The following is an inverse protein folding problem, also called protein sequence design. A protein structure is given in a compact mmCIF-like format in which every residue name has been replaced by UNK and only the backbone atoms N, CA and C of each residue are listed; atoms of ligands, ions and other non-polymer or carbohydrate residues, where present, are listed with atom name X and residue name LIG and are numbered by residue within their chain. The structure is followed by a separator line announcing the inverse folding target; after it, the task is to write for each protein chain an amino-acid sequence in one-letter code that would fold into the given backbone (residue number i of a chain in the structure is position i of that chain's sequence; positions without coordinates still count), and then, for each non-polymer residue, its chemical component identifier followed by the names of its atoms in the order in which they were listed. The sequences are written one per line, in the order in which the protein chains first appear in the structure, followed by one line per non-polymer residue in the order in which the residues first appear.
data_IF_158175208818
#
_entry.id   IF_158175208818
#
_cell.length_a   1.000
_cell.length_b   1.000
_cell.length_c   1.000
_cell.angle_alpha   90.00
_cell.angle_beta   90.00
_cell.angle_gamma   90.00
#
_symmetry.space_group_name_H-M   'P 1'
#
loop_
_entity.id
_entity.type
_entity.pdbx_description
1 polymer ?
#
# COMPACT_ATOMS: atom_id res chain seq x y z
N UNK A 1 51.52 12.42 10.15
CA UNK A 1 50.96 13.29 9.03
C UNK A 1 50.76 11.99 8.00
N UNK A 2 51.96 11.17 7.69
CA UNK A 2 51.80 10.07 6.46
C UNK A 2 51.08 8.72 7.00
N UNK A 3 51.77 8.34 8.56
CA UNK A 3 50.81 7.75 9.25
C UNK A 3 49.30 7.83 9.39
N UNK A 4 48.54 9.27 9.43
CA UNK A 4 47.16 9.67 9.69
C UNK A 4 46.64 9.39 8.32
N UNK A 5 46.79 9.84 6.95
CA UNK A 5 46.75 9.40 6.15
C UNK A 5 46.44 8.49 5.30
N UNK A 6 47.68 6.95 6.12
CA UNK A 6 47.11 6.11 5.95
C UNK A 6 46.48 5.10 6.70
N UNK A 7 46.15 5.69 7.42
CA UNK A 7 44.67 5.13 8.42
C UNK A 7 43.68 5.83 8.20
N UNK A 8 43.40 6.86 7.97
CA UNK A 8 42.39 7.64 7.26
C UNK A 8 41.75 6.83 5.52
N UNK A 9 43.06 6.60 4.83
CA UNK A 9 42.70 5.57 3.85
C UNK A 9 41.94 4.38 3.92
N UNK A 10 42.54 3.91 5.05
CA UNK A 10 42.04 2.52 5.49
C UNK A 10 40.79 2.36 5.87
N UNK A 11 40.41 3.66 6.57
CA UNK A 11 39.19 3.77 7.24
C UNK A 11 38.20 3.98 6.19
N UNK A 12 38.06 4.83 5.03
CA UNK A 12 37.24 5.43 4.21
C UNK A 12 37.07 3.76 3.53
N UNK A 13 38.26 3.38 3.25
CA UNK A 13 38.04 2.18 2.27
C UNK A 13 37.23 1.17 3.37
N UNK A 14 37.29 0.80 4.29
CA UNK A 14 36.50 0.02 5.29
C UNK A 14 35.24 0.32 5.72
N UNK A 15 34.71 2.05 5.10
CA UNK A 15 33.51 1.92 5.13
C UNK A 15 32.86 2.08 4.03
N UNK A 16 33.51 1.90 2.82
CA UNK A 16 33.11 1.91 1.52
C UNK A 16 32.43 0.26 1.58
N UNK A 17 33.55 -0.64 1.85
CA UNK A 17 32.89 -2.14 1.86
C UNK A 17 31.77 -2.39 2.60
N UNK A 18 31.76 -1.79 3.61
CA UNK A 18 30.26 -1.84 4.76
C UNK A 18 28.99 -0.91 3.65
N UNK A 19 29.24 -0.21 3.15
CA UNK A 19 28.46 0.75 2.74
C UNK A 19 28.12 -0.15 1.19
N UNK A 20 29.00 -0.74 0.53
CA UNK A 20 28.30 -1.70 -0.57
C UNK A 20 27.88 -3.01 -0.20
N UNK A 21 27.96 -3.61 1.07
CA UNK A 21 27.61 -4.53 1.71
C UNK A 21 26.18 -4.28 1.66
N UNK A 22 25.66 -3.47 2.88
CA UNK A 22 24.20 -2.80 2.53
C UNK A 22 23.57 -2.61 1.77
N UNK A 23 24.11 -2.05 0.53
CA UNK A 23 23.43 -1.34 -0.68
C UNK A 23 22.97 -2.93 -1.45
N UNK A 24 23.44 -3.90 -1.53
CA UNK A 24 23.83 -5.06 -2.21
C UNK A 24 22.31 -5.72 -1.23
N UNK A 25 22.79 -5.87 0.31
CA UNK A 25 21.38 -6.27 1.14
C UNK A 25 19.90 -5.65 1.14
N UNK A 26 19.82 -3.99 0.77
CA UNK A 26 18.94 -3.41 0.23
C UNK A 26 18.08 -3.72 -0.78
N UNK A 27 19.14 -3.96 -2.05
CA UNK A 27 18.49 -4.29 -3.40
C UNK A 27 17.87 -5.83 -2.87
N UNK A 28 18.66 -6.98 -2.39
CA UNK A 28 17.90 -7.92 -2.57
C UNK A 28 16.67 -8.16 -1.65
N UNK A 29 16.73 -7.19 -0.56
CA UNK A 29 15.42 -7.08 0.05
C UNK A 29 14.24 -6.54 -0.75
N UNK A 30 14.54 -5.69 -1.30
CA UNK A 30 13.61 -4.51 -1.99
C UNK A 30 12.74 -6.20 -3.25
N UNK A 31 14.14 -6.63 -3.87
CA UNK A 31 13.58 -7.81 -4.41
C UNK A 31 12.77 -8.79 -4.02
N UNK A 32 13.32 -9.47 -2.74
CA UNK A 32 12.09 -10.18 -2.15
C UNK A 32 10.68 -9.38 -1.97
N UNK A 33 10.99 -8.40 -1.64
CA UNK A 33 9.42 -7.53 -1.25
C UNK A 33 8.58 -7.38 -2.61
N UNK A 34 9.39 -6.87 -3.51
CA UNK A 34 8.23 -7.09 -5.12
C UNK A 34 8.17 -8.68 -5.29
N UNK A 35 8.81 -9.61 -4.98
CA UNK A 35 8.38 -10.78 -5.23
C UNK A 35 6.95 -11.09 -4.53
N UNK A 36 7.18 -11.19 -3.45
CA UNK A 36 6.20 -11.43 -2.43
C UNK A 36 5.17 -10.78 -2.63
N UNK A 37 4.85 -9.17 -2.66
CA UNK A 37 3.66 -8.47 -3.51
C UNK A 37 2.67 -9.00 -4.49
N UNK A 38 3.77 -9.33 -5.40
CA UNK A 38 3.11 -9.82 -6.77
C UNK A 38 2.31 -11.26 -6.41
N UNK A 39 3.65 -12.17 -5.68
CA UNK A 39 3.22 -13.41 -5.26
C UNK A 39 1.49 -13.53 -4.77
N UNK A 40 1.65 -12.78 -3.43
CA UNK A 40 0.27 -12.45 -2.67
C UNK A 40 -1.18 -11.88 -3.12
N UNK A 41 -0.54 -10.67 -3.91
CA UNK A 41 -1.80 -9.81 -4.81
C UNK A 41 -2.93 -10.41 -5.49
N UNK A 42 -2.86 -12.15 -5.67
CA UNK A 42 -4.54 -12.95 -6.03
C UNK A 42 -4.77 -12.86 -5.03
N UNK A 43 -4.39 -13.31 -3.32
CA UNK A 43 -5.19 -13.49 -2.16
C UNK A 43 -6.04 -12.30 -1.67
N UNK A 44 -5.28 -11.36 -1.63
CA UNK A 44 -5.45 -9.96 -1.71
C UNK A 44 -6.83 -9.51 -2.54
N UNK A 45 -6.60 -10.08 -3.50
CA UNK A 45 -7.99 -9.85 -4.99
C UNK A 45 -9.38 -11.01 -4.18
N UNK A 46 -9.03 -12.00 -4.22
CA UNK A 46 -10.04 -12.65 -3.63
C UNK A 46 -10.47 -12.15 -2.50
N UNK A 47 -10.05 -11.98 -1.40
CA UNK A 47 -10.24 -11.24 -0.10
C UNK A 47 -10.94 -9.72 -0.18
N UNK A 48 -11.00 -9.32 -1.53
CA UNK A 48 -11.74 -8.12 -1.44
C UNK A 48 -12.51 -8.12 -2.16
N UNK A 49 -12.65 -9.46 -3.17
CA UNK A 49 -14.15 -9.75 -4.18
C UNK A 49 -15.06 -10.00 -3.38
N UNK A 50 -14.61 -10.62 -1.87
CA UNK A 50 -15.33 -11.42 -1.02
C UNK A 50 -16.01 -10.51 -0.17
N UNK A 51 -15.14 -9.91 0.19
CA UNK A 51 -16.09 -8.84 1.18
C UNK A 51 -16.98 -7.39 0.57
N UNK A 52 -16.67 -7.38 -0.36
CA UNK A 52 -16.68 -6.18 -1.16
C UNK A 52 -17.76 -6.50 -2.28
N UNK A 53 -18.75 -8.05 -2.26
CA UNK A 53 -19.05 -8.60 -3.63
C UNK A 53 -20.52 -7.70 -4.38
N UNK A 54 -19.69 -7.39 -5.34
CA UNK A 54 -20.88 -6.41 -6.18
C UNK A 54 -21.13 -7.61 -7.42
N UNK A 55 -20.46 -8.60 -7.71
CA UNK A 55 -21.06 -9.57 -8.53
C UNK A 55 -22.11 -10.14 -8.14
N UNK A 56 -22.38 -10.52 -7.02
CA UNK A 56 -23.65 -11.01 -6.69
C UNK A 56 -24.96 -9.84 -6.58
N UNK A 57 -24.33 -8.26 -6.09
CA UNK A 57 -25.40 -7.37 -6.90
C UNK A 57 -26.12 -7.52 -8.12
N UNK A 58 -24.73 -7.52 -9.02
CA UNK A 58 -25.36 -7.49 -10.63
C UNK A 58 -26.46 -8.58 -10.73
N UNK A 59 -26.10 -10.16 -10.10
CA UNK A 59 -26.59 -10.94 -10.69
C UNK A 59 -28.03 -10.91 -10.11
N UNK A 60 -28.36 -10.30 -9.26
CA UNK A 60 -29.83 -10.31 -8.32
C UNK A 60 -30.04 -8.66 -9.23
N UNK A 61 -29.87 -7.54 -9.97
CA UNK A 61 -30.12 -7.16 -10.56
C UNK A 61 -30.60 -7.61 -11.87
N UNK A 62 -30.07 -8.54 -12.59
CA UNK A 62 -30.24 -9.51 -13.63
C UNK A 62 -31.26 -10.22 -13.19
N UNK A 63 -32.05 -10.87 -12.33
CA UNK A 63 -32.89 -11.73 -11.88
C UNK A 63 -34.29 -11.05 -11.59
N UNK A 64 -33.95 -9.44 -10.96
CA UNK A 64 -35.28 -9.04 -11.42
C UNK A 64 -36.18 -8.47 -12.04
N UNK A 65 -37.56 -8.94 -12.48
CA UNK A 65 -37.85 -8.30 -13.31
C UNK A 65 -38.45 -6.62 -13.50
N UNK A 66 -38.58 -6.06 -14.72
CA UNK A 66 -39.01 -4.87 -15.16
C UNK A 66 -40.01 -3.80 -14.21
N UNK A 67 -40.96 -5.44 -13.68
CA UNK A 67 -42.28 -4.46 -12.99
C UNK A 67 -42.02 -4.08 -11.74
N UNK A 68 -40.31 -4.90 -10.88
CA UNK A 68 -40.19 -4.66 -9.43
C UNK A 68 -39.29 -3.01 -9.74
N UNK A 69 -39.52 -2.02 -9.95
CA UNK A 69 -39.14 -0.99 -10.23
C UNK A 69 -38.14 -0.59 -9.09
N UNK A 70 -38.77 -0.48 -7.71
CA UNK A 70 -38.33 0.13 -6.56
C UNK A 70 -37.03 -0.51 -6.21
N UNK A 71 -37.05 -2.20 -6.14
CA UNK A 71 -36.56 -3.44 -5.58
C UNK A 71 -35.01 -3.17 -6.79
N UNK A 72 -35.58 -3.11 -7.91
CA UNK A 72 -34.37 -2.54 -8.66
C UNK A 72 -33.68 -1.16 -8.43
N UNK A 73 -33.97 -0.34 -7.65
CA UNK A 73 -33.68 1.00 -7.96
C UNK A 73 -32.84 1.00 -6.60
N UNK A 74 -33.20 0.64 -5.53
CA UNK A 74 -32.33 0.20 -4.41
C UNK A 74 -31.34 -0.65 -4.84
N UNK A 75 -31.29 -1.81 -5.19
CA UNK A 75 -30.30 -2.62 -5.60
C UNK A 75 -28.99 -1.92 -6.34
N UNK A 76 -29.62 -0.70 -7.59
CA UNK A 76 -28.51 0.12 -8.06
C UNK A 76 -27.84 1.11 -7.27
N UNK A 77 -28.24 1.96 -6.17
CA UNK A 77 -28.17 2.70 -5.16
C UNK A 77 -27.06 1.57 -4.46
N UNK A 78 -27.37 0.47 -3.85
CA UNK A 78 -26.41 -0.67 -3.07
C UNK A 78 -24.95 -0.49 -4.15
N UNK A 79 -25.35 -1.51 -5.28
CA UNK A 79 -24.29 -1.36 -6.16
C UNK A 79 -23.64 0.01 -6.41
N UNK A 80 -23.99 1.19 -6.58
CA UNK A 80 -23.14 2.32 -6.83
C UNK A 80 -22.39 2.60 -4.96
N UNK A 81 -22.65 2.30 -4.30
CA UNK A 81 -21.93 2.83 -2.59
C UNK A 81 -21.13 1.53 -2.71
N UNK A 82 -21.25 0.60 -3.38
CA UNK A 82 -20.40 -0.81 -3.46
C UNK A 82 -19.46 -0.58 -4.10
N UNK A 83 -19.81 -0.29 -5.36
CA UNK A 83 -18.77 0.50 -6.59
C UNK A 83 -17.65 0.86 -5.98
N UNK A 84 -18.22 2.18 -5.49
CA UNK A 84 -17.04 3.57 -4.77
C UNK A 84 -16.36 2.39 -3.47
N UNK A 85 -16.51 2.43 -2.61
CA UNK A 85 -16.10 1.73 -2.04
C UNK A 85 -15.16 0.13 -1.77
N UNK A 86 -15.22 -0.07 -3.01
CA UNK A 86 -14.75 -1.20 -3.45
C UNK A 86 -13.71 -0.36 -3.87
N UNK A 87 -13.52 0.24 -5.09
CA UNK A 87 -12.14 1.31 -5.39
C UNK A 87 -11.24 2.05 -4.65
N UNK A 88 -11.81 2.85 -3.24
CA UNK A 88 -11.05 2.97 -2.59
C UNK A 88 -10.45 2.06 -1.88
N UNK A 89 -11.44 1.36 -1.00
CA UNK A 89 -10.49 0.34 -0.20
C UNK A 89 -9.59 -0.37 -0.65
N UNK A 90 -9.89 -1.00 -2.30
CA UNK A 90 -8.72 -1.57 -3.33
C UNK A 90 -7.39 -0.75 -3.23
N UNK A 91 -7.58 0.58 -3.70
CA UNK A 91 -6.80 1.62 -3.79
C UNK A 91 -5.65 1.73 -1.94
N UNK A 92 -6.62 2.10 -1.01
CA UNK A 92 -5.96 1.97 0.55
C UNK A 92 -5.20 0.68 0.53
N UNK A 93 -6.11 -0.36 0.15
CA UNK A 93 -5.51 -1.77 0.39
C UNK A 93 -4.04 -1.89 -0.17
N UNK A 94 -3.93 -1.67 -1.31
CA UNK A 94 -3.21 -1.53 -2.35
C UNK A 94 -1.45 -1.17 -1.69
N UNK A 95 -1.78 0.02 -1.21
CA UNK A 95 -0.61 1.00 -0.91
C UNK A 95 -0.49 0.34 0.57
N UNK A 96 -0.98 0.27 1.87
CA UNK A 96 -1.19 -0.25 2.84
C UNK A 96 -0.55 -2.15 2.68
N UNK A 97 -0.88 -2.62 1.72
CA UNK A 97 -0.23 -3.86 1.51
C UNK A 97 1.48 -3.85 0.94
N UNK A 98 1.72 -2.84 0.36
CA UNK A 98 3.11 -2.47 -0.37
C UNK A 98 3.97 -2.07 1.45
N UNK A 99 3.39 -0.91 2.18
CA UNK A 99 4.09 -1.11 3.62
C UNK A 99 3.98 -1.82 4.15
N UNK A 100 3.37 -2.69 4.24
CA UNK A 100 3.61 -3.85 5.39
C UNK A 100 4.42 -4.87 5.00
N UNK A 101 4.60 -5.59 3.35
CA UNK A 101 5.33 -5.91 2.99
C UNK A 101 6.60 -5.82 3.03
N UNK A 102 6.94 -4.41 2.68
CA UNK A 102 8.46 -3.59 2.65
C UNK A 102 9.08 -3.60 3.95
N UNK A 103 7.85 -3.20 5.12
CA UNK A 103 8.92 -3.43 5.93
C UNK A 103 8.94 -4.86 6.89
N UNK A 104 8.35 -5.88 6.67
CA UNK A 104 8.27 -7.40 6.93
C UNK A 104 9.50 -7.70 6.51
N UNK A 105 9.70 -7.98 5.43
CA UNK A 105 10.65 -8.21 4.15
C UNK A 105 12.09 -7.66 4.65
N UNK A 106 11.98 -6.78 5.20
CA UNK A 106 12.90 -5.35 5.55
C UNK A 106 13.59 -6.09 6.90
N UNK A 107 12.87 -6.08 7.56
CA UNK A 107 13.22 -6.80 9.10
C UNK A 107 13.90 -8.46 8.98
N UNK A 108 12.68 -9.10 8.61
CA UNK A 108 13.72 -10.34 8.34
C UNK A 108 15.22 -10.40 7.99
N UNK A 109 15.38 -9.07 6.15
CA UNK A 109 16.54 -8.94 5.65
C UNK A 109 17.51 -8.46 6.64
N UNK A 110 17.27 -7.43 7.28
CA UNK A 110 17.98 -6.93 8.79
C UNK A 110 18.75 -8.00 9.61
N UNK A 111 17.99 -9.06 10.20
CA UNK A 111 18.28 -10.04 10.55
C UNK A 111 19.57 -10.97 9.79
N UNK A 112 19.00 -11.17 8.67
CA UNK A 112 19.83 -12.53 7.89
C UNK A 112 20.83 -11.48 7.82
N UNK A 113 21.04 -9.96 7.44
CA UNK A 113 22.29 -9.17 7.16
C UNK A 113 23.25 -9.02 8.35
N UNK A 114 23.04 -8.79 9.43
CA UNK A 114 23.43 -9.49 11.08
C UNK A 114 23.66 -10.24 11.09
N UNK A 115 23.50 -11.43 10.59
CA UNK A 115 24.01 -12.60 11.05
C UNK A 115 25.20 -12.88 10.15
N UNK A 116 25.05 -12.55 8.71
CA UNK A 116 25.92 -12.95 8.15
C UNK A 116 27.26 -12.40 8.26
N UNK A 117 27.22 -10.90 8.85
CA UNK A 117 27.89 -9.98 9.23
C UNK A 117 28.74 -10.92 10.94
N UNK A 118 27.95 -11.33 11.93
CA UNK A 118 28.45 -11.78 12.61
C UNK A 118 29.03 -13.55 12.55
N UNK A 119 28.25 -14.48 11.47
CA UNK A 119 28.91 -15.16 10.98
C UNK A 119 30.48 -15.60 10.54
N UNK A 120 31.16 -14.82 10.70
CA UNK A 120 33.07 -14.53 10.73
C UNK A 120 32.90 -15.41 11.84
N UNK A 121 32.35 -15.41 13.18
CA UNK A 121 32.75 -15.99 14.77
C UNK A 121 32.35 -17.42 15.32
N UNK A 122 31.17 -17.57 14.59
CA UNK A 122 30.57 -18.66 15.01
C UNK A 122 30.16 -19.72 14.09
N UNK A 123 30.82 -20.91 14.42
CA UNK A 123 30.45 -22.20 13.73
C UNK A 123 29.97 -23.45 14.55
N UNK A 124 28.37 -23.84 14.35
CA UNK A 124 27.71 -24.57 14.93
C UNK A 124 26.69 -24.23 16.01
N UNK A 125 25.34 -23.66 14.97
CA UNK A 125 23.65 -24.03 16.13
C UNK A 125 22.65 -24.29 15.03
N UNK A 126 22.93 -25.23 14.15
CA UNK A 126 22.02 -25.84 12.86
C UNK A 126 20.64 -25.47 13.73
N UNK A 127 20.40 -26.29 14.60
CA UNK A 127 19.01 -25.96 15.36
C UNK A 127 18.37 -24.42 15.94
N UNK A 128 19.55 -24.00 15.82
CA UNK A 128 18.65 -22.22 16.16
C UNK A 128 18.61 -21.45 14.79
N UNK A 129 19.09 -21.86 13.77
CA UNK A 129 18.77 -21.66 12.35
C UNK A 129 17.22 -21.64 12.25
N UNK A 130 17.15 -23.47 12.21
CA UNK A 130 15.90 -23.97 11.88
C UNK A 130 14.89 -23.26 13.06
N UNK A 131 14.67 -22.33 14.11
CA UNK A 131 14.08 -21.63 14.91
C UNK A 131 13.85 -20.43 14.12
N UNK A 132 14.79 -19.86 13.94
CA UNK A 132 14.83 -18.75 13.09
C UNK A 132 14.01 -18.58 11.81
N UNK A 133 14.64 -19.41 10.84
CA UNK A 133 13.81 -19.43 9.62
C UNK A 133 12.24 -19.76 10.01
N UNK A 134 11.84 -20.82 10.68
CA UNK A 134 10.58 -20.72 11.06
C UNK A 134 9.83 -19.79 12.15
N UNK A 135 10.65 -19.02 12.37
CA UNK A 135 10.11 -17.41 13.00
C UNK A 135 10.06 -16.61 11.99
N UNK A 136 10.97 -16.77 10.97
CA UNK A 136 10.84 -15.48 9.88
C UNK A 136 9.31 -15.75 9.38
N UNK A 137 9.29 -17.19 8.80
CA UNK A 137 7.83 -17.94 8.32
C UNK A 137 6.95 -17.26 8.94
N UNK A 138 6.71 -17.84 10.46
CA UNK A 138 5.44 -17.65 11.01
C UNK A 138 5.25 -15.76 11.38
N UNK A 139 6.10 -15.17 11.68
CA UNK A 139 6.41 -13.68 11.41
C UNK A 139 5.67 -12.92 10.14
N UNK A 140 5.96 -13.27 8.97
CA UNK A 140 5.61 -13.21 7.44
C UNK A 140 4.15 -13.42 7.10
N UNK A 141 4.07 -14.59 7.58
CA UNK A 141 2.18 -15.02 7.07
C UNK A 141 1.36 -14.91 8.44
N UNK A 142 1.99 -14.34 9.58
CA UNK A 142 0.82 -14.05 10.70
C UNK A 142 0.09 -12.74 10.32
N UNK A 143 1.16 -11.65 9.88
CA UNK A 143 1.23 -10.53 9.60
C UNK A 143 0.30 -10.39 8.16
N UNK A 144 0.27 -10.87 7.11
CA UNK A 144 0.02 -11.25 6.13
C UNK A 144 -1.27 -11.81 6.20
N UNK A 145 -1.79 -12.54 7.02
CA UNK A 145 -3.00 -13.49 7.41
C UNK A 145 -3.85 -12.54 8.09
N UNK A 146 -3.13 -11.62 8.79
CA UNK A 146 -4.20 -10.66 10.39
C UNK A 146 -4.59 -9.50 8.88
N UNK A 147 -3.63 -8.98 8.34
CA UNK A 147 -4.15 -8.22 6.85
C UNK A 147 -5.11 -8.41 5.91
N UNK A 148 -4.86 -9.42 5.50
CA UNK A 148 -5.77 -10.12 4.94
C UNK A 148 -7.10 -10.26 5.04
N UNK A 149 -7.41 -10.51 6.68
CA UNK A 149 -8.32 -11.05 7.58
C UNK A 149 -9.17 -9.86 7.86
N UNK A 150 -8.51 -9.55 9.10
CA UNK A 150 -9.06 -8.36 9.94
C UNK A 150 -8.95 -6.90 9.42
N UNK A 151 -7.36 -6.70 8.87
CA UNK A 151 -7.11 -5.78 8.85
C UNK A 151 -8.24 -5.00 7.42
N UNK A 152 -7.93 -5.74 6.43
CA UNK A 152 -8.53 -5.41 5.11
C UNK A 152 -10.69 -5.44 5.71
N UNK A 153 -11.04 -6.18 6.84
CA UNK A 153 -12.36 -5.78 7.34
C UNK A 153 -12.79 -4.25 7.89
N UNK A 154 -11.38 -4.03 9.01
CA UNK A 154 -11.33 -3.16 9.58
C UNK A 154 -11.28 -1.72 8.79
N UNK A 155 -10.35 -1.95 7.10
CA UNK A 155 -10.07 -0.49 6.15
C UNK A 155 -11.49 -0.78 5.67
N UNK A 156 -12.37 -1.88 5.21
CA UNK A 156 -13.70 -1.79 4.49
C UNK A 156 -14.54 -1.34 5.43
N UNK A 157 -14.77 -1.37 6.77
CA UNK A 157 -15.69 -0.46 7.24
C UNK A 157 -15.17 1.46 7.63
N UNK A 158 -13.95 1.59 7.83
CA UNK A 158 -13.61 3.29 7.35
C UNK A 158 -13.66 3.75 6.23
N UNK A 159 -13.49 2.87 5.19
CA UNK A 159 -13.69 3.34 3.85
C UNK A 159 -15.48 3.34 3.07
N UNK A 160 -16.60 2.39 3.73
CA UNK A 160 -17.78 2.17 3.65
C UNK A 160 -18.42 2.96 4.24
N UNK A 161 -17.64 3.79 5.53
CA UNK A 161 -18.52 5.08 6.57
C UNK A 161 -18.14 6.09 5.91
N UNK A 162 -17.00 6.27 5.19
CA UNK A 162 -17.09 7.28 4.70
C UNK A 162 -17.78 8.20 2.88
N UNK A 163 -17.66 7.04 2.59
CA UNK A 163 -18.42 6.68 0.84
C UNK A 163 -19.72 6.66 1.51
N UNK A 164 -20.63 6.23 2.40
CA UNK A 164 -22.31 6.20 3.06
C UNK A 164 -22.41 7.44 3.37
N UNK A 165 -21.61 8.24 4.12
CA UNK A 165 -22.19 9.60 4.44
C UNK A 165 -21.30 10.51 3.74
N UNK A 166 -20.71 10.49 2.61
CA UNK A 166 -20.91 11.39 1.43
C UNK A 166 -22.10 12.10 0.77
N UNK A 167 -22.20 13.44 0.80
CA UNK A 167 -23.29 14.13 0.65
C UNK A 167 -23.48 14.01 -0.83
N UNK A 168 -22.35 14.55 -1.39
CA UNK A 168 -22.66 15.04 -2.72
C UNK A 168 -22.84 13.30 -3.38
N UNK A 169 -22.11 12.36 -3.34
CA UNK A 169 -22.55 10.76 -4.07
C UNK A 169 -23.93 10.54 -3.48
N UNK A 170 -24.47 10.69 -2.37
CA UNK A 170 -26.18 10.42 -2.09
C UNK A 170 -27.10 11.66 -2.55
N UNK A 171 -26.89 12.15 -3.41
CA UNK A 171 -27.49 13.06 -4.52
C UNK A 171 -27.78 12.43 -6.13
N UNK A 172 -26.40 11.47 -5.72
CA UNK A 172 -26.19 10.73 -7.43
C UNK A 172 -27.57 9.84 -7.47
N UNK A 173 -28.32 9.80 -7.46
CA UNK A 173 -29.61 8.99 -8.26
C UNK A 173 -29.51 7.91 -9.17
N UNK A 174 -28.92 6.83 -9.38
CA UNK A 174 -29.11 5.86 -10.54
C UNK A 174 -30.29 6.25 -11.54
N UNK A 175 -31.30 5.88 -10.72
CA UNK A 175 -32.66 5.78 -10.98
C UNK A 175 -33.47 6.92 -12.41
N UNK A 176 -32.14 8.13 -12.60
CA UNK A 176 -32.31 9.77 -12.68
C UNK A 176 -31.83 9.75 -14.42
N UNK A 177 -30.91 8.39 -14.09
CA UNK A 177 -30.27 8.63 -15.68
C UNK A 177 -29.32 9.42 -15.83
N UNK A 178 -29.24 10.65 -14.65
CA UNK A 178 -28.15 12.11 -14.81
C UNK A 178 -26.73 11.64 -15.59
N UNK A 179 -26.03 12.32 -16.44
CA UNK A 179 -24.97 12.36 -16.57
C UNK A 179 -23.99 12.78 -15.79
N UNK A 180 -22.74 11.93 -15.33
CA UNK A 180 -21.81 12.42 -14.69
C UNK A 180 -21.10 13.02 -15.53
N UNK A 181 -21.11 14.72 -15.48
CA UNK A 181 -19.52 15.13 -15.98
C UNK A 181 -18.26 15.27 -15.20
N UNK A 182 -17.08 15.17 -15.81
CA UNK A 182 -15.95 14.93 -15.33
C UNK A 182 -15.12 15.78 -14.34
N UNK A 183 -15.62 17.19 -13.83
CA UNK A 183 -15.37 18.16 -13.24
C UNK A 183 -16.36 17.54 -11.73
N UNK A 184 -17.51 17.10 -12.05
CA UNK A 184 -18.44 16.27 -10.94
C UNK A 184 -17.73 15.23 -10.34
N UNK A 185 -17.05 13.98 -11.00
CA UNK A 185 -16.06 12.82 -10.84
C UNK A 185 -15.13 13.10 -9.93
N UNK A 186 -14.39 14.17 -10.76
CA UNK A 186 -12.82 14.37 -10.17
C UNK A 186 -13.26 14.82 -8.68
N UNK A 187 -14.13 16.26 -8.37
CA UNK A 187 -14.58 16.45 -7.44
C UNK A 187 -15.18 15.68 -6.15
N UNK A 188 -15.87 14.56 -6.42
CA UNK A 188 -16.25 13.03 -5.70
C UNK A 188 -14.97 12.68 -5.73
N UNK A 189 -14.20 12.50 -6.30
CA UNK A 189 -13.21 11.37 -5.74
C UNK A 189 -12.14 12.11 -5.02
N UNK A 190 -11.46 13.51 -5.31
CA UNK A 190 -10.85 13.92 -4.49
C UNK A 190 -11.25 14.24 -3.01
N UNK A 191 -13.07 14.76 -3.22
CA UNK A 191 -13.63 14.86 -1.19
C UNK A 191 -13.58 13.40 -1.03
N UNK A 192 -13.95 12.36 -1.51
CA UNK A 192 -14.07 10.73 -0.84
C UNK A 192 -12.46 10.62 -0.53
N UNK A 193 -11.36 10.97 -1.19
CA UNK A 193 -9.84 10.38 -1.05
C UNK A 193 -9.41 11.32 0.66
N UNK A 194 -9.93 12.70 0.54
CA UNK A 194 -9.51 12.91 1.87
C UNK A 194 -9.91 13.00 2.88
N UNK A 195 -11.54 12.65 2.48
CA UNK A 195 -12.11 11.94 4.18
C UNK A 195 -11.59 10.28 3.97
N UNK A 196 -11.33 9.67 3.58
CA UNK A 196 -10.30 8.53 3.96
C UNK A 196 -9.53 8.87 4.14
N UNK A 197 -8.32 9.22 3.58
CA UNK A 197 -7.45 9.44 4.14
C UNK A 197 -7.03 9.92 5.69
N UNK A 198 -5.69 9.65 6.05
CA UNK A 198 -5.33 9.78 7.38
C UNK A 198 -5.47 11.84 7.88
N UNK A 199 -5.97 11.79 9.11
CA UNK A 199 -6.15 13.50 9.15
C UNK A 199 -5.27 13.95 9.40
N UNK A 200 -4.88 15.39 9.42
CA UNK A 200 -3.39 16.67 9.61
C UNK A 200 -3.40 16.08 10.94
N UNK A 201 -4.52 16.08 12.10
CA UNK A 201 -4.47 15.54 13.47
C UNK A 201 -3.50 14.26 13.54
N UNK A 202 -3.98 13.29 13.07
CA UNK A 202 -3.00 12.25 12.83
C UNK A 202 -1.78 12.48 12.49
N UNK A 203 -1.64 12.75 11.43
CA UNK A 203 -0.04 13.50 11.35
C UNK A 203 0.62 13.73 12.18
N UNK A 204 0.10 15.20 12.65
CA UNK A 204 1.01 16.01 13.56
C UNK A 204 0.97 14.90 14.79
N UNK A 205 0.02 13.96 15.20
CA UNK A 205 -0.11 12.79 16.70
C UNK A 205 1.44 12.55 16.08
N UNK A 206 1.44 11.96 14.84
CA UNK A 206 2.42 11.50 14.60
C UNK A 206 4.13 11.50 14.48
N UNK A 207 4.12 13.11 14.12
CA UNK A 207 5.61 13.96 14.17
C UNK A 207 5.86 14.23 15.52
N UNK A 208 4.66 14.23 16.34
CA UNK A 208 5.24 14.67 17.77
C UNK A 208 4.86 13.04 18.91
N UNK A 209 4.74 12.10 18.31
CA UNK A 209 4.73 10.64 18.94
C UNK A 209 3.87 10.98 20.07
N UNK A 210 2.35 11.86 19.29
CA UNK A 210 1.33 11.83 20.80
C UNK A 210 0.59 10.30 20.08
N UNK A 211 -0.63 9.74 21.32
CA UNK A 211 -1.01 8.70 20.58
C UNK A 211 -2.66 9.50 20.28
N UNK A 212 -3.26 8.88 19.22
CA UNK A 212 -4.26 9.13 18.66
C UNK A 212 -5.43 8.01 18.55
N UNK A 213 -6.75 8.26 18.48
CA UNK A 213 -7.39 7.07 17.95
C UNK A 213 -7.28 6.49 16.68
N UNK A 214 -7.22 7.59 15.64
CA UNK A 214 -6.85 7.63 14.32
C UNK A 214 -5.46 7.11 13.52
N UNK A 215 -4.56 7.37 14.49
CA UNK A 215 -3.00 6.87 14.43
C UNK A 215 -3.31 5.41 14.52
N UNK A 216 -3.69 5.18 15.74
CA UNK A 216 -3.47 3.63 15.91
C UNK A 216 -4.84 2.87 15.43
N UNK A 217 -5.91 3.56 14.84
CA UNK A 217 -6.57 2.63 13.92
C UNK A 217 -5.75 2.27 12.27
N UNK A 218 -4.99 3.54 12.29
CA UNK A 218 -3.68 3.06 10.81
C UNK A 218 -2.80 1.84 10.64
N UNK A 219 -2.17 1.81 12.02
CA UNK A 219 -1.36 1.12 12.48
C UNK A 219 -2.31 -0.29 12.67
N UNK A 220 -3.37 -0.19 13.41
CA UNK A 220 -4.19 -1.93 13.15
C UNK A 220 -4.83 -2.42 12.07
N UNK A 221 -4.63 -1.56 11.17
CA UNK A 221 -4.96 -2.17 9.40
C UNK A 221 -3.91 -2.97 9.42
N UNK A 222 -2.45 -2.66 9.94
CA UNK A 222 -1.67 -3.54 9.39
C UNK A 222 -1.26 -4.46 10.26
N UNK A 223 -1.17 -4.38 11.58
CA UNK A 223 -0.81 -5.50 12.30
C UNK A 223 -1.76 -5.22 13.34
N UNK A 224 -1.84 -6.44 13.95
CA UNK A 224 -2.68 -6.96 15.59
C UNK A 224 -2.02 -6.09 17.02
N UNK A 225 -2.88 -5.77 17.65
CA UNK A 225 -2.58 -4.54 19.04
C UNK A 225 -1.87 -5.37 19.75
N UNK A 226 -2.65 -6.78 19.99
CA UNK A 226 -2.14 -7.60 21.43
C UNK A 226 -1.15 -8.74 21.10
N UNK A 227 -0.23 -8.69 21.76
CA UNK A 227 0.66 -10.06 21.84
C UNK A 227 -0.27 -11.02 22.01
N UNK A 228 -0.12 -12.24 20.87
CA UNK A 228 -0.90 -13.31 21.20
C UNK A 228 -0.22 -14.64 22.28
N UNK A 229 -0.78 -15.14 23.16
CA UNK A 229 -0.85 -16.16 23.91
C UNK A 229 0.41 -16.87 23.35
N UNK A 230 0.84 -17.88 23.97
CA UNK A 230 2.17 -18.75 23.34
C UNK A 230 2.82 -18.69 22.07
N UNK A 231 3.10 -17.14 21.60
CA UNK A 231 4.04 -16.92 20.39
C UNK A 231 5.42 -17.02 21.33
N UNK A 232 6.47 -17.45 19.95
CA UNK A 232 7.86 -17.88 19.88
C UNK A 232 8.20 -16.21 20.41
N UNK A 233 9.54 -16.19 20.99
CA UNK A 233 9.96 -14.96 21.34
C UNK A 233 10.90 -14.61 20.29
N UNK A 234 11.18 -15.26 19.42
CA UNK A 234 12.13 -14.77 17.97
C UNK A 234 10.88 -14.09 17.27
N UNK A 235 9.71 -14.74 17.02
CA UNK A 235 8.64 -13.56 16.32
C UNK A 235 8.10 -12.67 17.74
N UNK A 236 8.30 -12.54 18.87
CA UNK A 236 7.85 -11.24 19.39
C UNK A 236 8.86 -10.34 18.86
N UNK A 237 10.17 -10.69 18.70
CA UNK A 237 11.23 -9.79 18.73
C UNK A 237 10.78 -9.02 17.51
N UNK A 238 10.43 -9.94 16.19
CA UNK A 238 10.12 -9.37 14.97
C UNK A 238 8.88 -8.37 15.10
N UNK A 239 7.78 -8.70 15.61
CA UNK A 239 6.56 -8.05 16.07
C UNK A 239 6.81 -6.50 16.60
N UNK A 240 8.27 -6.86 17.33
CA UNK A 240 8.11 -5.44 17.85
C UNK A 240 9.13 -4.76 17.30
N UNK A 241 9.99 -4.99 16.51
CA UNK A 241 10.98 -4.42 15.17
C UNK A 241 9.88 -3.80 14.35
N UNK A 242 8.82 -4.63 13.73
CA UNK A 242 7.54 -4.07 13.24
C UNK A 242 6.61 -2.67 13.77
N UNK A 243 6.70 -2.92 15.11
CA UNK A 243 5.37 -1.95 15.59
C UNK A 243 6.92 -0.67 16.20
N UNK A 244 7.66 -0.80 16.54
CA UNK A 244 9.00 0.38 16.08
C UNK A 244 8.92 1.23 15.08
N UNK A 245 8.84 0.37 14.03
CA UNK A 245 9.08 0.89 12.30
C UNK A 245 7.27 1.77 12.38
N UNK A 246 6.68 0.92 12.51
CA UNK A 246 5.09 1.78 12.39
C UNK A 246 4.26 2.99 13.55
N UNK A 247 5.58 2.88 14.81
CA UNK A 247 5.52 3.86 15.60
C UNK A 247 6.50 5.15 14.91
N UNK A 248 7.09 4.88 14.45
CA UNK A 248 8.17 5.97 13.93
C UNK A 248 7.94 7.04 13.38
N UNK A 249 8.55 7.94 13.02
CA UNK A 249 7.94 9.43 12.14
C UNK A 249 7.96 9.26 10.47
N UNK A 250 8.54 8.10 10.39
CA UNK A 250 8.53 7.67 8.89
C UNK A 250 7.38 7.30 8.34
N UNK A 251 6.24 6.78 9.32
CA UNK A 251 5.19 5.80 9.02
C UNK A 251 4.32 6.49 8.45
N UNK A 252 3.95 7.36 8.70
CA UNK A 252 2.77 8.34 8.29
C UNK A 252 2.98 9.38 6.74
N UNK A 253 4.13 10.00 7.05
CA UNK A 253 4.63 9.94 5.54
C UNK A 253 4.74 9.36 4.11
N UNK A 254 4.90 8.04 4.57
CA UNK A 254 5.08 6.87 3.78
C UNK A 254 3.57 6.87 3.02
N UNK A 255 2.47 6.17 3.97
CA UNK A 255 1.28 6.36 4.01
C UNK A 255 1.32 7.38 2.89
N UNK A 256 1.08 8.29 3.62
CA UNK A 256 0.15 9.55 2.67
C UNK A 256 1.03 9.73 1.29
N UNK A 257 2.48 9.82 1.16
CA UNK A 257 2.61 9.82 -0.04
C UNK A 257 2.54 8.97 -1.05
N UNK A 258 2.74 7.50 -0.59
CA UNK A 258 2.19 6.44 -1.60
C UNK A 258 0.75 6.62 -1.93
N UNK A 259 -0.73 6.92 -0.73
CA UNK A 259 -1.62 6.47 -1.41
C UNK A 259 -1.95 8.15 -2.14
N UNK A 260 -1.49 9.16 -1.88
CA UNK A 260 -1.54 10.49 -2.69
C UNK A 260 -1.21 10.42 -4.39
N UNK A 261 -0.02 9.65 -4.41
CA UNK A 261 0.42 8.82 -5.60
C UNK A 261 -1.11 8.20 -6.20
N UNK A 262 -0.99 6.92 -5.85
CA UNK A 262 -1.76 5.56 -5.93
C UNK A 262 -3.25 6.05 -6.37
N UNK A 263 -4.13 7.34 -5.56
CA UNK A 263 -5.07 7.55 -6.13
C UNK A 263 -5.45 8.54 -7.02
N UNK A 264 -3.96 9.59 -7.05
CA UNK A 264 -4.07 10.66 -8.16
C UNK A 264 -3.38 10.27 -9.57
N UNK A 265 -2.63 9.08 -9.38
CA UNK A 265 -2.79 8.39 -11.11
C UNK A 265 -3.62 7.20 -11.54
N UNK A 266 -4.46 6.47 -10.00
CA UNK A 266 -5.96 6.20 -10.19
C UNK A 266 -6.92 6.97 -10.73
N UNK A 267 -7.25 8.04 -10.14
CA UNK A 267 -8.08 9.02 -10.80
C UNK A 267 -7.92 9.38 -12.29
N UNK A 268 -6.83 10.02 -12.39
CA UNK A 268 -6.09 9.85 -13.99
C UNK A 268 -6.71 8.92 -14.98
N UNK A 269 -6.03 7.62 -14.29
CA UNK A 269 -6.27 6.47 -15.71
C UNK A 269 -7.76 6.13 -15.79
N UNK A 270 -8.46 6.52 -14.27
CA UNK A 270 -10.19 6.29 -14.39
C UNK A 270 -10.57 7.90 -15.36
N UNK A 271 -10.36 8.97 -15.37
CA UNK A 271 -10.44 9.75 -16.62
C UNK A 271 -10.73 9.86 -17.21
N UNK A 272 -9.17 8.82 -17.97
CA UNK A 272 -8.97 9.13 -19.01
C UNK A 272 -9.80 7.66 -19.80
N UNK A 273 -10.19 6.40 -19.29
CA UNK A 273 -11.34 5.67 -19.63
C UNK A 273 -12.53 5.79 -19.60
N UNK A 274 -13.33 7.02 -18.88
CA UNK A 274 -14.22 7.05 -18.84
C UNK A 274 -14.50 8.22 -19.97
N UNK A 275 -13.69 9.38 -19.94
CA UNK A 275 -14.05 10.57 -20.90
C UNK A 275 -12.67 10.67 -21.91
N UNK A 276 -11.81 10.15 -22.28
CA UNK A 276 -11.12 9.50 -23.25
C UNK A 276 -9.66 10.37 -22.59
N UNK A 277 -8.57 10.03 -23.19
CA UNK A 277 -7.37 10.44 -22.46
C UNK A 277 -6.84 11.67 -22.65
N UNK A 278 -6.57 12.44 -21.90
CA UNK A 278 -6.03 13.52 -21.39
C UNK A 278 -5.08 14.42 -21.78
N UNK A 279 -4.19 13.61 -22.49
CA UNK A 279 -3.23 13.76 -22.50
C UNK A 279 -2.64 12.97 -25.08
N UNK A 280 -2.53 13.78 -25.88
CA UNK A 280 -2.03 12.91 -26.69
C UNK A 280 -0.66 13.12 -26.76
N UNK A 281 -0.11 11.77 -26.64
CA UNK A 281 1.03 11.46 -27.26
C UNK A 281 1.21 12.41 -28.67
N UNK A 282 2.28 13.56 -28.93
CA UNK A 282 2.45 13.66 -29.87
C UNK A 282 3.02 12.56 -31.05
N UNK A 283 1.79 11.72 -31.80
CA UNK A 283 2.21 11.61 -32.84
C UNK A 283 2.67 12.54 -34.14
N UNK A 284 3.82 12.83 -34.46
CA UNK A 284 3.99 14.20 -35.49
C UNK A 284 4.12 13.07 -36.43
N UNK A 285 2.74 13.53 -37.06
CA UNK A 285 2.24 12.82 -38.52
C UNK A 285 1.60 14.59 -39.14
N UNK A 286 2.57 14.98 -39.80
CA UNK A 286 1.66 16.22 -40.67
C UNK A 286 0.87 15.60 -41.90
N UNK A 287 -0.56 15.71 -41.01
CA UNK A 287 -1.77 16.11 -42.51
C UNK A 287 -2.90 17.20 -41.62
N UNK A 288 -3.00 18.21 -42.48
CA UNK A 288 -3.80 18.88 -41.99
C UNK A 288 -5.67 18.45 -42.13
N UNK A 289 -5.95 18.45 -40.93
CA UNK A 289 -7.12 18.89 -40.44
C UNK A 289 -7.48 18.32 -39.09
N UNK A 290 -6.57 18.82 -38.04
CA UNK A 290 -6.75 17.85 -36.85
C UNK A 290 -7.86 18.75 -36.08
N UNK A 291 -8.91 17.64 -36.52
CA UNK A 291 -10.27 17.99 -35.22
C UNK A 291 -9.67 17.59 -33.87
N UNK A 292 -9.74 18.85 -32.58
CA UNK A 292 -9.48 18.67 -31.01
C UNK A 292 -10.28 16.92 -31.12
N UNK A 293 -9.62 15.66 -30.55
CA UNK A 293 -10.49 14.81 -30.07
C UNK A 293 -11.46 15.15 -28.88
N UNK A 294 -12.81 15.14 -29.60
CA UNK A 294 -14.02 15.50 -28.73
C UNK A 294 -13.51 14.47 -27.37
N UNK A 295 -13.15 14.89 -26.41
CA UNK A 295 -13.90 14.03 -25.11
C UNK A 295 -15.00 13.28 -25.25
N UNK A 296 -14.83 11.77 -24.83
CA UNK A 296 -16.04 10.88 -24.73
C UNK A 296 -17.63 11.92 -24.16
N UNK A 297 -18.58 11.63 -24.27
CA UNK A 297 -19.86 12.30 -23.56
C UNK A 297 -19.78 11.91 -22.56
N UNK A 298 -20.36 12.61 -21.57
CA UNK A 298 -20.62 12.83 -20.24
C UNK A 298 -21.56 11.15 -20.17
N UNK A 299 -21.04 10.17 -19.09
CA UNK A 299 -22.09 9.04 -19.57
C UNK A 299 -22.84 9.20 -18.43
N UNK A 300 -23.80 8.04 -18.28
CA UNK A 300 -24.93 7.96 -16.96
C UNK A 300 -24.18 7.64 -15.68
N UNK A 301 -24.74 7.41 -14.72
CA UNK A 301 -23.93 6.83 -13.43
C UNK A 301 -23.96 5.71 -13.93
N UNK A 302 -24.90 4.83 -14.17
CA UNK A 302 -25.31 3.12 -13.88
C UNK A 302 -23.74 2.41 -15.33
N UNK A 303 -22.77 3.73 -16.20
CA UNK A 303 -22.25 3.01 -16.80
C UNK A 303 -20.40 3.26 -15.93
N UNK A 304 -20.71 4.41 -15.11
CA UNK A 304 -19.60 4.93 -13.96
C UNK A 304 -19.44 3.41 -13.21
N UNK A 305 -20.57 2.80 -12.94
CA UNK A 305 -20.16 0.92 -11.56
C UNK A 305 -19.14 0.14 -12.85
N UNK A 306 -19.46 0.00 -13.89
CA UNK A 306 -18.50 -1.07 -14.38
C UNK A 306 -17.14 -0.55 -14.82
N UNK A 307 -17.24 0.64 -15.01
CA UNK A 307 -15.74 1.64 -15.22
C UNK A 307 -15.00 1.50 -13.97
N UNK A 308 -15.19 1.53 -12.29
CA UNK A 308 -15.21 1.60 -11.46
C UNK A 308 -14.34 0.17 -10.98
N UNK A 309 -15.57 -0.87 -11.73
CA UNK A 309 -14.76 -2.40 -11.56
C UNK A 309 -13.83 -2.54 -12.31
N UNK A 310 -13.62 -2.09 -13.58
CA UNK A 310 -12.53 -2.65 -14.57
C UNK A 310 -11.53 -2.39 -14.05
N UNK A 311 -11.02 -0.97 -13.30
CA UNK A 311 -9.92 -0.21 -13.20
C UNK A 311 -9.64 -0.78 -11.41
N UNK A 312 -10.53 -1.12 -10.76
CA UNK A 312 -10.31 -2.07 -9.71
C UNK A 312 -9.61 -3.60 -9.67
N UNK A 313 -10.34 -4.18 -11.00
CA UNK A 313 -9.73 -5.41 -11.56
C UNK A 313 -8.41 -5.40 -11.93
N UNK A 314 -8.01 -4.07 -13.08
CA UNK A 314 -6.48 -4.45 -13.48
C UNK A 314 -5.88 -3.78 -12.54
N UNK A 315 -5.99 -2.85 -11.65
CA UNK A 315 -4.63 -2.91 -10.53
C UNK A 315 -4.55 -4.48 -9.91
N UNK A 316 -5.03 -5.06 -9.56
CA UNK A 316 -5.11 -6.62 -8.68
C UNK A 316 -5.21 -7.90 -9.57
N UNK A 317 -5.13 -7.59 -10.96
CA UNK A 317 -3.92 -8.34 -11.98
C UNK A 317 -2.64 -8.94 -11.76
N UNK A 318 -2.75 -10.08 -11.43
CA UNK A 318 -0.85 -10.27 -11.16
C UNK A 318 -0.52 -10.54 -12.97
N UNK A 319 -1.49 -11.15 -13.80
CA UNK A 319 -0.82 -11.62 -14.65
C UNK A 319 -0.85 -10.73 -16.24
N UNK A 320 -0.39 -9.44 -15.80
CA UNK A 320 -0.14 -8.36 -16.77
C UNK A 320 1.41 -8.13 -17.71
N UNK A 321 2.09 -8.97 -17.12
CA UNK A 321 3.72 -8.70 -17.32
C UNK A 321 4.44 -7.59 -16.38
N UNK A 322 5.44 -7.00 -17.18
CA UNK A 322 6.10 -5.74 -16.77
C UNK A 322 5.59 -4.57 -16.69
N UNK A 323 4.28 -4.83 -17.76
CA UNK A 323 3.57 -3.13 -18.33
C UNK A 323 2.54 -3.57 -17.36
N UNK A 324 2.02 -4.22 -16.30
CA UNK A 324 0.73 -4.73 -16.06
C UNK A 324 0.27 -2.99 -15.40
N UNK A 325 -0.89 -3.09 -15.06
CA UNK A 325 -1.47 -1.83 -13.74
C UNK A 325 -0.33 -1.75 -12.60
N UNK A 326 -0.46 -3.48 -11.95
CA UNK A 326 -0.25 -3.67 -10.55
C UNK A 326 1.38 -2.61 -10.90
N UNK A 327 2.13 -3.40 -11.53
CA UNK A 327 3.62 -3.27 -11.92
C UNK A 327 3.93 -1.43 -11.89
N UNK A 328 3.46 -1.38 -12.66
CA UNK A 328 3.18 0.44 -12.83
C UNK A 328 3.44 1.13 -11.50
N UNK A 329 2.55 0.62 -10.84
CA UNK A 329 2.20 1.31 -9.55
C UNK A 329 2.23 0.98 -8.40
N UNK A 330 2.81 -0.26 -8.13
CA UNK A 330 4.26 -0.77 -7.25
C UNK A 330 5.41 -0.06 -7.73
N UNK A 331 5.66 0.12 -8.63
CA UNK A 331 7.14 0.99 -9.17
C UNK A 331 6.91 2.58 -8.41
N UNK A 332 5.48 2.86 -9.09
CA UNK A 332 5.90 4.25 -8.58
C UNK A 332 5.96 4.85 -6.85
N UNK A 333 5.30 3.44 -6.03
CA UNK A 333 5.68 3.72 -4.83
C UNK A 333 7.04 3.72 -4.20
N UNK A 334 7.76 2.46 -4.95
CA UNK A 334 9.01 2.30 -4.70
C UNK A 334 10.11 3.36 -4.77
N UNK A 335 9.44 3.82 -5.97
CA UNK A 335 10.49 5.16 -6.07
C UNK A 335 10.39 6.35 -5.26
N UNK A 336 9.25 6.70 -4.26
CA UNK A 336 9.68 7.16 -3.54
C UNK A 336 10.78 7.54 -2.31
N UNK A 337 11.09 8.62 -1.84
CA UNK A 337 11.47 8.51 -1.41
C UNK A 337 11.28 8.64 0.87
N UNK A 338 9.95 8.85 0.53
CA UNK A 338 9.57 8.96 1.99
C UNK A 338 9.08 7.27 1.80
N UNK A 339 8.51 6.16 1.21
CA UNK A 339 8.52 5.07 1.27
C UNK A 339 9.31 4.13 1.71
N UNK A 340 10.45 4.12 0.48
CA UNK A 340 12.13 4.13 0.54
C UNK A 340 12.76 4.55 2.16
N UNK A 341 12.32 5.43 2.47
CA UNK A 341 13.17 6.01 3.81
C UNK A 341 12.29 4.26 5.12
N UNK A 342 11.31 4.75 4.91
CA UNK A 342 10.38 4.04 5.50
C UNK A 342 11.13 2.24 5.73
N UNK A 343 11.11 1.85 5.18
CA UNK A 343 11.16 0.29 5.38
C UNK A 343 12.90 0.19 5.27
N UNK A 344 13.56 1.31 4.82
CA UNK A 344 15.07 1.14 5.04
C UNK A 344 15.65 1.70 6.67
N UNK A 345 14.56 2.76 7.24
CA UNK A 345 15.13 2.45 8.64
C UNK A 345 15.69 1.65 9.36
N UNK A 346 14.83 0.81 9.68
CA UNK A 346 15.06 -0.47 10.21
C UNK A 346 17.15 -0.90 9.60
N UNK A 347 17.41 -1.02 8.79
CA UNK A 347 18.78 -1.31 8.73
C UNK A 347 20.11 -0.04 9.34
N UNK A 348 19.02 1.36 9.57
CA UNK A 348 20.06 2.09 10.23
C UNK A 348 19.93 2.64 11.91
N UNK A 349 18.58 1.95 12.20
CA UNK A 349 18.59 1.99 13.80
C UNK A 349 19.22 1.97 14.71
N UNK A 350 20.19 1.21 14.40
CA UNK A 350 21.56 0.44 15.60
C UNK A 350 22.71 1.17 15.95
N UNK A 351 22.84 1.98 14.51
CA UNK A 351 24.21 2.69 14.91
C UNK A 351 24.23 3.89 15.81
N UNK A 352 23.45 4.38 16.75
CA UNK A 352 23.62 4.93 17.90
C UNK A 352 23.55 4.38 19.22
N UNK A 353 23.12 3.18 19.41
CA UNK A 353 23.48 2.41 20.73
C UNK A 353 25.09 1.85 20.52
N UNK A 354 25.77 1.77 19.66
CA UNK A 354 27.19 1.29 19.78
C UNK A 354 28.07 2.18 19.77
N UNK A 355 27.50 3.48 19.89
CA UNK A 355 28.93 4.96 19.76
C UNK A 355 28.75 5.60 21.35
N UNK A 356 28.14 4.19 22.44
CA UNK A 356 27.97 4.90 23.62
C UNK A 356 29.05 3.89 24.25
N UNK A 357 29.88 3.00 24.22
CA UNK A 357 30.55 2.51 24.86
C UNK A 357 32.30 3.03 24.10
N UNK A 358 32.41 4.32 24.84
CA UNK A 358 33.89 4.58 25.05
C UNK A 358 34.55 4.07 25.62
N UNK A 359 36.19 3.94 25.38
CA UNK A 359 37.28 3.38 25.35
C UNK A 359 37.28 3.57 27.38
N UNK A 360 37.00 2.02 28.35
CA UNK A 360 37.11 2.80 29.54
C UNK A 360 38.65 2.31 29.36
N UNK A 361 39.55 3.48 29.61
CA UNK A 361 41.58 3.49 29.71
C UNK A 361 41.33 3.02 31.21
N UNK A 362 42.16 1.62 31.17
CA UNK A 362 43.11 1.25 32.55
C UNK A 362 44.08 2.24 32.63
#
# INVERSE_FOLDING_TARGET
MLNEAEQLTKQIQEQMVEHQRLQLALSSTTDESRATVRRFLPRLKTQLYHLLDLENVVQELKRLDKTQKNERNALWEDAKLLAFTRYFTTLVAFGLWHLLVFAQVSIIGKRVFDKNTRLVRLVNREQEKETEEQAHHTFLSSGLEYFLDKGLSKLKTHVETVVSKNTQLQTWQVSCKATVRADELNELLQTLFLAVMPSLTAVAAAEKHEESTELNMWREFLIYPDKQKDQDEHVICLLNDLWDLLESDLFMPALQHSLRFLCGNAFQDLDDVVYGPSKQECRVVEDNTAELPEKKPAPPLAKLIPCLQAETNKLLLSSGGPNSYAAKYSQGVEEMEAFRNFYEAIFFEQSTQDSYMGPNII
#
